data_IF_599300322316
#
_entry.id   IF_599300322316
#
_cell.length_a   1.000
_cell.length_b   1.000
_cell.length_c   1.000
_cell.angle_alpha   90.00
_cell.angle_beta   90.00
_cell.angle_gamma   90.00
#
_symmetry.space_group_name_H-M   'P 1'
#
loop_
_entity.id
_entity.type
_entity.pdbx_description
1 polymer ?
#
# COMPACT_ATOMS: atom_id res chain seq x y z
N UNK A 1 15.69 -21.56 5.44
CA UNK A 1 17.42 -21.57 5.63
C UNK A 1 17.51 -19.71 4.83
N UNK A 2 16.85 -18.92 4.24
CA UNK A 2 17.18 -17.96 3.41
C UNK A 2 15.58 -16.68 4.14
N UNK A 3 16.07 -15.94 4.73
CA UNK A 3 15.30 -14.62 5.74
C UNK A 3 14.43 -13.86 4.45
N UNK A 4 13.34 -13.21 4.73
CA UNK A 4 12.64 -12.22 3.99
C UNK A 4 13.58 -11.42 3.01
N UNK A 5 13.50 -11.61 1.90
CA UNK A 5 14.31 -10.27 1.18
C UNK A 5 13.57 -8.84 1.09
N UNK A 6 13.90 -7.88 0.79
CA UNK A 6 13.08 -6.26 0.56
C UNK A 6 13.04 -6.39 -0.48
N UNK A 7 12.17 -5.87 -1.28
CA UNK A 7 11.76 -5.48 -2.63
C UNK A 7 13.25 -4.46 -3.35
N UNK A 8 13.39 -4.88 -4.66
CA UNK A 8 14.15 -4.00 -5.02
C UNK A 8 14.46 -3.00 -5.00
N UNK A 9 13.24 -2.24 -5.29
CA UNK A 9 13.07 -0.73 -5.65
C UNK A 9 12.14 -0.56 -4.23
N UNK A 10 12.16 1.10 -4.05
CA UNK A 10 11.59 2.02 -3.33
C UNK A 10 10.08 1.88 -3.42
N UNK A 11 9.40 0.64 -2.92
CA UNK A 11 7.99 0.27 -3.39
C UNK A 11 7.57 1.52 -2.70
N UNK A 12 7.42 1.27 -1.28
CA UNK A 12 6.63 2.36 -0.64
C UNK A 12 6.73 3.98 -0.97
N UNK A 13 7.73 4.68 -1.44
CA UNK A 13 7.90 5.34 -1.85
C UNK A 13 7.42 6.02 -3.05
N UNK A 14 7.06 5.18 -4.33
CA UNK A 14 6.84 5.21 -5.39
C UNK A 14 4.93 4.83 -5.32
N UNK A 15 4.32 4.15 -4.11
CA UNK A 15 3.13 4.15 -3.93
C UNK A 15 2.65 4.98 -2.74
N UNK A 16 3.29 5.57 -1.92
CA UNK A 16 2.75 6.75 -1.35
C UNK A 16 2.97 8.31 -2.22
N UNK A 17 3.60 8.39 -2.92
CA UNK A 17 3.98 8.86 -4.26
C UNK A 17 2.44 9.25 -4.73
N UNK A 18 2.59 8.06 -5.35
CA UNK A 18 1.14 7.97 -5.80
C UNK A 18 -0.36 8.49 -5.56
N UNK A 19 -0.37 7.90 -4.47
CA UNK A 19 -1.33 8.13 -3.72
C UNK A 19 -1.05 10.04 -3.12
N UNK A 20 -0.56 10.26 -2.97
CA UNK A 20 -0.15 12.07 -2.89
C UNK A 20 -0.95 12.69 -3.63
N UNK A 21 0.08 12.15 -5.20
CA UNK A 21 -0.13 12.69 -6.54
C UNK A 21 -2.29 12.68 -6.89
N UNK A 22 -2.42 11.84 -6.45
CA UNK A 22 -4.21 11.17 -6.65
C UNK A 22 -4.72 12.05 -5.82
N UNK A 23 -4.06 12.51 -4.47
CA UNK A 23 -4.99 13.10 -3.36
C UNK A 23 -5.36 15.03 -3.66
N UNK A 24 -3.87 14.92 -4.44
CA UNK A 24 -3.59 16.77 -4.78
C UNK A 24 -4.65 17.08 -6.17
N UNK A 25 -4.61 16.00 -7.14
CA UNK A 25 -5.50 16.35 -8.24
C UNK A 25 -7.01 16.05 -7.39
N UNK A 26 -7.30 14.96 -6.82
CA UNK A 26 -8.62 15.32 -6.20
C UNK A 26 -9.28 16.36 -5.41
N UNK A 27 -8.07 16.91 -4.11
CA UNK A 27 -8.29 18.04 -3.75
C UNK A 27 -8.29 19.35 -4.49
N UNK A 28 -7.84 19.67 -6.34
CA UNK A 28 -7.70 20.42 -7.36
C UNK A 28 -9.13 20.30 -7.79
N UNK A 29 -9.64 19.28 -7.91
CA UNK A 29 -10.85 19.31 -8.34
C UNK A 29 -12.11 19.87 -7.19
N UNK A 30 -11.93 19.25 -6.47
CA UNK A 30 -12.76 19.79 -4.75
C UNK A 30 -12.37 21.43 -5.32
N UNK A 31 -11.42 22.43 -4.75
CA UNK A 31 -11.42 23.83 -5.40
C UNK A 31 -12.00 23.94 -6.55
N UNK A 32 -11.51 23.67 -7.60
CA UNK A 32 -12.73 24.07 -9.03
C UNK A 32 -14.40 23.73 -8.47
N UNK A 33 -14.74 23.23 -8.02
CA UNK A 33 -16.13 22.76 -7.21
C UNK A 33 -16.70 24.03 -6.26
N UNK A 34 -16.04 24.07 -5.38
CA UNK A 34 -16.67 24.83 -3.79
C UNK A 34 -15.26 25.86 -3.80
N UNK A 35 -14.56 26.56 -4.71
CA UNK A 35 -13.80 27.44 -4.05
C UNK A 35 -12.81 27.31 -3.08
N UNK A 36 -13.14 26.28 -2.12
CA UNK A 36 -11.89 25.85 -1.09
C UNK A 36 -10.87 24.92 -1.71
N UNK A 37 -9.59 25.22 -0.73
CA UNK A 37 -8.60 24.13 -1.09
C UNK A 37 -8.87 22.90 0.25
N UNK A 38 -8.00 21.99 -0.18
CA UNK A 38 -8.02 21.02 0.91
C UNK A 38 -6.76 20.39 1.35
N UNK A 39 -6.41 20.36 2.79
CA UNK A 39 -5.08 19.57 3.61
C UNK A 39 -5.08 18.03 2.50
N UNK A 40 -3.75 17.25 2.03
CA UNK A 40 -3.26 16.41 1.38
C UNK A 40 -2.30 15.54 2.31
N UNK A 41 -2.56 14.59 2.63
CA UNK A 41 -1.94 13.92 4.02
C UNK A 41 -1.36 12.49 3.10
N UNK A 42 -0.82 11.61 3.06
CA UNK A 42 -0.39 10.31 2.99
C UNK A 42 0.86 9.54 3.84
N UNK A 43 0.84 8.60 3.84
CA UNK A 43 1.83 7.66 4.70
C UNK A 43 2.06 6.70 4.13
N UNK A 44 4.05 6.55 4.51
CA UNK A 44 4.68 5.22 3.71
C UNK A 44 3.75 3.93 3.93
N UNK A 45 3.56 4.33 5.39
CA UNK A 45 3.31 2.67 5.96
C UNK A 45 1.75 2.39 5.75
N UNK A 46 1.46 3.36 5.37
CA UNK A 46 -0.10 3.06 4.80
C UNK A 46 -0.51 2.28 3.86
N UNK A 47 0.47 3.49 2.26
CA UNK A 47 0.69 2.76 1.12
C UNK A 47 1.28 0.91 1.43
N UNK A 48 2.08 0.70 2.00
CA UNK A 48 2.81 -0.12 2.60
C UNK A 48 1.29 -1.52 3.10
N UNK A 49 0.37 -0.86 3.93
CA UNK A 49 -0.69 -1.72 4.07
C UNK A 49 -1.63 -2.30 3.14
N UNK A 50 -2.00 -0.63 2.48
CA UNK A 50 -2.73 -1.15 1.44
C UNK A 50 -2.67 -2.03 0.34
N UNK A 51 -1.01 -2.34 -0.18
CA UNK A 51 -0.65 -3.22 -0.71
C UNK A 51 -0.57 -4.22 -0.45
N UNK A 52 -0.87 -4.91 0.34
CA UNK A 52 -1.13 -6.36 1.37
C UNK A 52 -2.48 -7.13 1.27
N UNK A 53 -3.49 -6.11 1.22
CA UNK A 53 -4.80 -6.06 0.76
C UNK A 53 -4.98 -7.94 0.63
N UNK A 54 -4.62 -8.32 -0.28
CA UNK A 54 -4.74 -9.53 -0.43
C UNK A 54 -4.34 -10.69 0.85
N UNK A 55 -2.91 -11.07 1.00
CA UNK A 55 -2.94 -11.31 2.64
C UNK A 55 -3.31 -10.65 3.28
N UNK A 56 -4.02 -9.50 3.81
CA UNK A 56 -4.78 -9.35 5.08
C UNK A 56 -6.03 -9.59 4.86
N UNK A 57 -6.63 -9.53 3.62
CA UNK A 57 -8.43 -10.22 3.26
C UNK A 57 -8.02 -11.41 3.41
N UNK A 58 -7.43 -12.48 3.30
CA UNK A 58 -7.94 -14.00 3.16
C UNK A 58 -7.40 -14.09 4.73
N UNK A 59 -5.86 -13.40 5.91
CA UNK A 59 -5.48 -13.82 6.70
C UNK A 59 -7.05 -13.64 7.66
N UNK A 60 -7.87 -12.24 7.09
CA UNK A 60 -8.96 -11.66 8.23
C UNK A 60 -10.37 -12.88 7.93
N UNK A 61 -10.20 -12.96 6.52
CA UNK A 61 -11.42 -14.04 6.12
C UNK A 61 -11.10 -16.06 6.08
N UNK A 62 -10.06 -16.16 6.33
CA UNK A 62 -9.92 -17.75 6.71
C UNK A 62 -9.54 -18.18 8.08
N UNK A 63 -10.12 -17.26 8.59
CA UNK A 63 -10.08 -17.58 10.42
C UNK A 63 -8.67 -17.28 10.87
N UNK A 64 -7.85 -16.39 10.51
CA UNK A 64 -6.54 -15.99 10.78
C UNK A 64 -5.96 -16.82 10.48
N UNK A 65 -5.75 -17.83 9.72
CA UNK A 65 -4.46 -18.66 9.30
C UNK A 65 -3.74 -18.06 8.87
N UNK A 66 -2.54 -17.99 9.37
CA UNK A 66 -1.46 -17.05 9.46
C UNK A 66 -1.11 -17.28 7.60
N UNK A 67 -0.21 -16.26 6.81
CA UNK A 67 0.09 -16.48 5.38
C UNK A 67 1.57 -17.36 5.68
N UNK A 68 1.86 -17.95 4.81
CA UNK A 68 2.60 -18.83 4.64
C UNK A 68 3.38 -18.12 3.05
N UNK A 69 4.71 -17.90 3.24
CA UNK A 69 5.52 -16.91 2.37
C UNK A 69 6.15 -18.24 1.59
N UNK A 70 6.48 -17.95 0.17
CA UNK A 70 7.33 -18.59 -0.40
C UNK A 70 8.11 -19.19 -0.50
N UNK A 71 8.58 -20.88 -0.85
CA UNK A 71 9.63 -21.17 -0.55
C UNK A 71 11.10 -20.57 -0.81
N UNK A 72 11.14 -20.07 -1.78
CA UNK A 72 12.31 -18.82 -2.55
C UNK A 72 12.50 -17.32 -2.20
N UNK A 73 13.16 -17.13 -1.83
CA UNK A 73 13.44 -15.45 -1.35
C UNK A 73 12.44 -14.31 -1.14
N UNK A 74 10.68 -14.30 -1.63
CA UNK A 74 9.79 -13.68 -1.47
C UNK A 74 9.08 -13.62 -0.03
N UNK A 75 9.08 -12.56 0.69
CA UNK A 75 7.94 -12.28 2.00
C UNK A 75 7.08 -12.61 1.55
N UNK A 76 6.41 -12.65 0.33
CA UNK A 76 4.80 -12.49 -0.07
C UNK A 76 4.25 -13.93 0.31
N UNK A 77 3.27 -14.23 0.40
CA UNK A 77 2.34 -15.26 0.47
C UNK A 77 2.11 -16.25 -1.19
N UNK A 78 2.02 -15.00 -2.37
CA UNK A 78 0.94 -15.18 -3.60
C UNK A 78 2.03 -15.28 -4.49
N UNK A 79 3.51 -14.04 -4.20
CA UNK A 79 4.79 -13.78 -5.17
C UNK A 79 5.89 -14.72 -4.88
#
# INVERSE_FOLDING_TARGET
DQGPVPFGLAIADMLAGAAAAQGILAALVRRGVTGTGSHVETSLLEALVDFQFEVLTTHLNDGRRLPRRSAFRSAHAYL
#
